data_IF_606303090522
#
_entry.id   IF_606303090522
#
_cell.length_a   1.000
_cell.length_b   1.000
_cell.length_c   1.000
_cell.angle_alpha   90.00
_cell.angle_beta   90.00
_cell.angle_gamma   90.00
#
_symmetry.space_group_name_H-M   'P 1'
#
loop_
_entity.id
_entity.type
_entity.pdbx_description
1 polymer ?
#
# COMPACT_ATOMS: atom_id res chain seq x y z
N UNK A 1 -57.42 33.86 2.29
CA UNK A 1 -59.16 33.44 2.49
C UNK A 1 -60.02 33.35 1.93
N UNK A 2 -59.85 33.50 0.64
CA UNK A 2 -60.99 33.00 -0.20
C UNK A 2 -61.31 31.63 -0.40
N UNK A 3 -60.49 30.21 0.04
CA UNK A 3 -61.30 28.73 0.21
C UNK A 3 -62.08 28.53 1.23
N UNK A 4 -61.74 28.75 2.41
CA UNK A 4 -62.04 29.25 3.68
C UNK A 4 -61.92 27.09 4.22
N UNK A 5 -60.52 26.71 3.48
CA UNK A 5 -59.69 25.75 4.34
C UNK A 5 -58.53 25.68 5.10
N UNK A 6 -58.60 24.99 6.25
CA UNK A 6 -57.19 24.56 7.00
C UNK A 6 -56.80 22.99 6.49
N UNK A 7 -55.68 23.25 6.31
CA UNK A 7 -54.86 21.91 5.94
C UNK A 7 -53.57 21.61 7.19
N UNK A 8 -53.38 20.33 7.31
CA UNK A 8 -52.16 20.22 8.27
C UNK A 8 -51.98 19.17 7.26
N UNK A 9 -50.27 19.44 6.56
CA UNK A 9 -49.65 18.13 6.22
C UNK A 9 -48.15 17.81 6.83
N UNK A 10 -48.59 17.04 7.76
CA UNK A 10 -46.92 15.57 8.05
C UNK A 10 -46.38 15.54 7.27
N UNK A 11 -45.51 15.63 7.56
CA UNK A 11 -44.19 15.19 7.48
C UNK A 11 -43.81 13.35 7.70
N UNK A 12 -43.34 12.44 6.75
CA UNK A 12 -43.17 11.47 7.14
C UNK A 12 -42.45 10.81 8.55
N UNK A 13 -42.76 10.15 9.58
CA UNK A 13 -42.79 10.11 11.01
C UNK A 13 -43.37 10.96 11.88
N UNK A 14 -43.95 12.08 11.51
CA UNK A 14 -45.17 12.90 12.19
C UNK A 14 -46.86 11.74 12.54
N UNK A 15 -46.66 11.14 11.43
CA UNK A 15 -48.31 9.95 11.42
C UNK A 15 -48.46 9.01 12.61
N UNK A 16 -47.34 8.77 13.46
CA UNK A 16 -48.16 7.99 14.23
C UNK A 16 -48.64 9.24 15.45
N UNK A 17 -47.95 10.46 15.97
CA UNK A 17 -48.11 10.92 16.36
C UNK A 17 -49.28 11.88 16.36
N UNK A 18 -49.44 12.56 14.79
CA UNK A 18 -50.70 13.52 14.05
C UNK A 18 -51.04 12.55 13.20
N UNK A 19 -51.65 11.59 13.12
CA UNK A 19 -52.72 10.57 12.63
C UNK A 19 -53.42 11.73 11.77
N UNK A 20 -54.41 11.73 10.73
CA UNK A 20 -55.14 12.49 9.55
C UNK A 20 -56.40 12.34 10.49
N UNK A 21 -56.90 11.38 11.35
CA UNK A 21 -58.24 11.55 12.13
C UNK A 21 -57.51 12.21 13.70
N UNK A 22 -56.59 12.74 14.30
CA UNK A 22 -55.78 13.44 15.25
C UNK A 22 -55.63 15.21 14.58
N UNK A 23 -55.35 14.75 13.18
CA UNK A 23 -55.13 16.70 12.57
C UNK A 23 -56.53 17.16 12.35
N UNK A 24 -57.58 16.24 11.56
CA UNK A 24 -59.09 16.58 11.91
C UNK A 24 -59.78 17.17 13.06
N UNK A 25 -59.62 16.14 14.11
CA UNK A 25 -59.65 16.56 15.15
C UNK A 25 -59.51 18.20 15.88
N UNK A 26 -58.07 17.83 15.96
CA UNK A 26 -57.77 19.80 15.68
C UNK A 26 -58.37 20.85 15.18
N UNK A 27 -58.96 20.80 14.13
CA UNK A 27 -59.43 20.95 12.83
C UNK A 27 -61.08 22.02 13.67
N UNK A 28 -61.50 20.54 13.39
CA UNK A 28 -62.71 20.84 13.87
C UNK A 28 -63.25 21.29 15.96
N UNK A 29 -61.62 20.81 16.55
CA UNK A 29 -62.58 21.49 17.97
C UNK A 29 -61.95 22.91 18.53
N UNK A 30 -60.55 22.73 17.83
CA UNK A 30 -59.90 24.16 18.15
C UNK A 30 -59.72 24.84 16.83
N UNK A 31 -60.26 24.79 15.71
CA UNK A 31 -60.06 25.71 14.67
C UNK A 31 -61.25 26.26 13.66
N UNK A 32 -61.75 25.27 13.36
CA UNK A 32 -63.37 25.40 12.77
C UNK A 32 -64.11 26.27 13.51
N UNK A 33 -63.94 26.47 14.93
CA UNK A 33 -65.26 27.49 15.56
C UNK A 33 -64.47 28.95 15.73
N UNK A 34 -63.47 28.91 15.64
CA UNK A 34 -62.87 30.35 15.73
C UNK A 34 -63.18 31.17 14.32
N UNK A 35 -62.58 30.11 13.77
CA UNK A 35 -62.64 30.40 12.14
C UNK A 35 -64.28 31.26 11.66
N UNK A 36 -65.47 30.27 11.95
CA UNK A 36 -66.50 30.48 11.76
C UNK A 36 -67.24 31.96 12.34
N UNK A 37 -66.38 32.07 13.43
CA UNK A 37 -67.08 33.29 14.06
C UNK A 37 -65.49 34.29 13.68
N UNK A 38 -65.02 34.63 12.63
CA UNK A 38 -64.22 35.73 11.80
C UNK A 38 -63.03 35.73 12.85
N UNK A 39 -62.40 35.01 13.59
CA UNK A 39 -61.46 35.40 14.57
C UNK A 39 -60.13 34.23 14.32
N UNK A 40 -59.82 34.67 13.40
CA UNK A 40 -58.48 33.92 12.08
C UNK A 40 -57.30 34.25 13.57
N UNK A 41 -56.72 34.55 14.33
CA UNK A 41 -55.57 34.72 14.81
C UNK A 41 -55.93 33.65 16.36
N UNK A 42 -57.20 33.54 17.06
CA UNK A 42 -57.59 32.97 17.78
C UNK A 42 -57.42 31.26 17.31
N UNK A 43 -58.15 31.02 16.03
CA UNK A 43 -57.80 29.87 15.27
C UNK A 43 -56.33 29.47 14.80
N UNK A 44 -55.59 30.35 14.97
CA UNK A 44 -54.15 29.41 14.54
C UNK A 44 -53.66 29.17 15.48
N UNK A 45 -53.69 30.37 16.48
CA UNK A 45 -52.83 29.91 18.26
C UNK A 45 -53.29 29.05 18.72
N UNK A 46 -54.87 28.51 18.27
CA UNK A 46 -55.50 27.16 18.99
C UNK A 46 -55.11 25.81 18.50
N UNK A 47 -55.08 26.23 16.99
CA UNK A 47 -54.31 24.45 16.35
C UNK A 47 -53.28 24.62 16.83
N UNK A 48 -51.81 25.74 17.06
CA UNK A 48 -50.82 24.88 17.03
C UNK A 48 -50.32 25.21 18.48
N UNK A 49 -51.17 25.58 19.23
CA UNK A 49 -51.18 25.23 21.08
C UNK A 49 -51.27 23.63 20.95
N UNK A 50 -52.44 23.39 19.99
CA UNK A 50 -53.17 21.97 20.45
C UNK A 50 -51.81 20.75 19.99
N UNK A 51 -51.58 21.30 18.67
CA UNK A 51 -50.24 20.91 18.42
C UNK A 51 -49.19 20.23 18.83
N UNK A 52 -48.36 21.15 19.66
CA UNK A 52 -47.80 21.45 20.79
C UNK A 52 -48.27 20.46 22.00
N UNK A 53 -49.05 20.47 22.35
CA UNK A 53 -49.60 19.83 23.34
C UNK A 53 -49.35 18.46 23.14
N UNK A 54 -49.64 18.16 22.10
CA UNK A 54 -49.87 16.41 21.57
C UNK A 54 -48.46 16.14 21.22
N UNK A 55 -47.42 16.95 21.05
CA UNK A 55 -46.01 16.89 20.70
C UNK A 55 -44.89 16.52 21.81
N UNK A 56 -45.76 17.36 23.26
CA UNK A 56 -44.65 17.06 24.02
C UNK A 56 -45.49 16.36 25.29
N UNK A 57 -46.05 15.34 24.94
CA UNK A 57 -46.64 14.38 26.37
C UNK A 57 -45.80 13.69 25.76
N UNK A 58 -45.57 12.93 27.60
CA UNK A 58 -44.42 12.28 27.72
C UNK A 58 -44.59 10.66 27.27
N UNK A 59 -45.76 10.35 26.32
CA UNK A 59 -46.24 9.10 26.17
C UNK A 59 -45.38 9.16 24.64
N UNK A 60 -45.27 10.66 23.95
CA UNK A 60 -44.76 11.05 22.66
C UNK A 60 -43.42 11.22 22.34
N UNK A 61 -42.14 11.04 23.78
CA UNK A 61 -41.33 11.46 23.42
C UNK A 61 -40.35 10.30 22.79
N UNK A 62 -40.20 8.99 23.40
CA UNK A 62 -39.72 8.12 22.55
C UNK A 62 -39.61 8.29 21.02
N UNK A 63 -41.19 8.82 20.35
CA UNK A 63 -41.18 9.07 19.26
C UNK A 63 -40.68 10.06 18.39
N UNK A 64 -40.67 10.73 19.31
CA UNK A 64 -39.79 12.08 18.75
C UNK A 64 -38.69 12.60 18.94
N UNK A 65 -37.92 11.68 19.88
CA UNK A 65 -36.48 11.47 20.14
C UNK A 65 -35.79 10.67 19.45
N UNK A 66 -36.35 9.45 18.70
CA UNK A 66 -35.86 8.50 17.62
C UNK A 66 -35.43 9.32 16.29
N UNK A 67 -36.47 10.03 15.96
CA UNK A 67 -35.63 11.16 14.74
C UNK A 67 -34.35 11.83 15.00
N UNK A 68 -34.48 12.70 16.38
CA UNK A 68 -33.16 13.56 16.33
C UNK A 68 -32.23 12.76 15.98
N UNK A 69 -31.86 11.50 16.33
CA UNK A 69 -30.93 10.72 16.44
C UNK A 69 -30.70 10.09 15.11
N UNK A 70 -31.49 10.18 14.30
CA UNK A 70 -31.32 9.49 13.07
C UNK A 70 -30.70 10.62 12.01
N UNK A 71 -31.69 11.78 12.48
CA UNK A 71 -31.27 13.54 11.50
C UNK A 71 -29.24 13.61 11.88
N UNK A 72 -28.82 13.59 13.16
CA UNK A 72 -27.74 13.82 13.30
C UNK A 72 -27.02 12.90 12.94
N UNK A 73 -27.26 11.69 12.86
CA UNK A 73 -26.21 10.26 12.41
C UNK A 73 -26.01 10.42 11.51
N UNK A 74 -26.35 10.57 10.44
CA UNK A 74 -25.82 10.61 8.74
C UNK A 74 -24.45 11.64 8.02
N UNK A 75 -23.77 11.08 9.35
CA UNK A 75 -22.37 12.09 8.73
C UNK A 75 -22.29 11.16 7.40
N UNK A 76 -22.32 11.63 6.14
CA UNK A 76 -21.65 10.67 4.98
C UNK A 76 -20.37 10.68 5.26
N UNK A 77 -19.79 10.87 6.15
CA UNK A 77 -18.05 10.04 6.05
C UNK A 77 -17.84 8.74 5.10
N UNK A 78 -17.09 9.00 4.11
CA UNK A 78 -16.96 7.57 3.18
C UNK A 78 -16.26 6.68 3.77
N UNK A 79 -15.62 6.93 5.32
CA UNK A 79 -15.08 5.61 5.93
C UNK A 79 -16.12 4.81 7.16
N UNK A 80 -17.14 5.97 7.25
CA UNK A 80 -18.47 4.23 8.16
C UNK A 80 -19.06 3.89 7.15
N UNK A 81 -19.05 3.51 5.93
CA UNK A 81 -19.46 2.70 5.05
C UNK A 81 -19.16 1.63 5.05
N UNK A 82 -20.22 0.33 5.62
CA UNK A 82 -19.49 -1.03 4.87
C UNK A 82 -19.10 -1.27 3.62
N UNK A 83 -17.95 -1.70 3.37
CA UNK A 83 -17.28 -2.16 1.81
C UNK A 83 -18.26 -2.80 1.05
N UNK A 84 -18.64 -2.47 -0.23
CA UNK A 84 -19.24 -3.22 -1.19
C UNK A 84 -18.79 -4.56 -1.40
N UNK A 85 -19.43 -5.42 -1.40
CA UNK A 85 -18.70 -6.86 -2.42
C UNK A 85 -17.98 -6.88 -3.38
N UNK A 86 -18.18 -5.75 -4.25
CA UNK A 86 -17.99 -5.23 -5.48
C UNK A 86 -16.39 -5.13 -5.37
N UNK A 87 -16.20 -3.94 -4.48
CA UNK A 87 -15.04 -3.16 -4.01
C UNK A 87 -14.02 -4.38 -3.47
N UNK A 88 -14.31 -5.34 -3.00
CA UNK A 88 -13.17 -6.33 -2.43
C UNK A 88 -13.18 -7.34 -3.66
N UNK A 89 -14.28 -7.69 -4.23
CA UNK A 89 -13.83 -8.55 -5.16
C UNK A 89 -12.64 -7.62 -7.08
N UNK A 90 -12.85 -5.95 -6.82
CA UNK A 90 -11.72 -5.62 -7.37
C UNK A 90 -10.26 -5.61 -6.29
N UNK A 91 -10.47 -5.33 -5.70
CA UNK A 91 -9.06 -5.11 -4.61
C UNK A 91 -8.77 -6.83 -4.70
N UNK A 92 -8.89 -8.06 -4.48
CA UNK A 92 -9.35 -9.38 -4.80
C UNK A 92 -8.61 -9.63 -6.20
N UNK A 93 -9.08 -9.26 -7.14
CA UNK A 93 -8.32 -9.61 -8.29
C UNK A 93 -7.11 -8.33 -8.67
N UNK A 94 -7.02 -7.52 -8.56
CA UNK A 94 -6.14 -6.37 -7.99
C UNK A 94 -4.49 -7.27 -7.50
N UNK A 95 -4.88 -7.53 -6.30
CA UNK A 95 -3.74 -8.40 -5.39
C UNK A 95 -3.58 -9.83 -6.52
N UNK A 96 -4.42 -10.39 -7.06
CA UNK A 96 -4.39 -11.49 -7.88
C UNK A 96 -3.63 -10.72 -9.39
N UNK A 97 -4.01 -10.37 -9.65
CA UNK A 97 -3.08 -9.45 -10.94
C UNK A 97 -1.91 -8.91 -10.54
N UNK A 98 -1.50 -8.48 -9.68
CA UNK A 98 -0.27 -8.30 -9.05
C UNK A 98 0.85 -9.30 -8.45
N UNK A 99 -0.28 -10.63 -8.21
CA UNK A 99 1.14 -11.85 -7.94
C UNK A 99 1.07 -12.41 -9.21
N UNK A 100 0.17 -12.57 -10.52
CA UNK A 100 0.42 -13.19 -11.22
C UNK A 100 1.04 -12.31 -12.83
N UNK A 101 1.21 -10.96 -12.70
CA UNK A 101 1.88 -9.78 -13.42
C UNK A 101 3.07 -10.12 -12.57
N UNK A 102 3.25 -10.19 -11.36
CA UNK A 102 5.05 -10.37 -10.67
C UNK A 102 5.35 -11.73 -10.62
N UNK A 103 4.92 -12.61 -11.47
CA UNK A 103 5.11 -14.05 -11.05
C UNK A 103 6.67 -14.05 -12.00
N UNK A 104 7.87 -14.07 -11.37
CA UNK A 104 9.01 -14.00 -12.04
C UNK A 104 9.01 -14.99 -13.73
N UNK A 105 9.40 -13.99 -14.61
CA UNK A 105 9.69 -14.77 -16.57
C UNK A 105 11.29 -16.31 -15.81
N UNK A 106 10.84 -17.48 -16.39
CA UNK A 106 12.05 -18.08 -16.01
C UNK A 106 12.95 -17.92 -17.05
N UNK A 107 14.21 -17.34 -16.92
CA UNK A 107 15.11 -16.98 -17.93
C UNK A 107 16.44 -18.40 -17.50
N UNK A 108 16.74 -18.84 -18.30
CA UNK A 108 18.27 -19.62 -18.71
C UNK A 108 19.84 -18.82 -18.16
N UNK A 109 20.48 -19.64 -17.52
CA UNK A 109 21.78 -19.46 -17.50
C UNK A 109 22.47 -18.06 -17.79
N UNK A 110 23.81 -18.05 -16.59
CA UNK A 110 25.21 -17.44 -16.08
C UNK A 110 24.96 -16.18 -15.39
N UNK A 111 24.32 -16.36 -14.21
CA UNK A 111 24.49 -15.08 -13.10
C UNK A 111 24.71 -16.09 -11.55
N UNK A 112 25.69 -15.40 -10.83
CA UNK A 112 25.61 -16.27 -9.50
C UNK A 112 24.21 -16.68 -8.77
N UNK A 113 23.43 -17.65 -8.10
CA UNK A 113 23.06 -18.70 -7.97
C UNK A 113 21.77 -18.15 -7.24
N UNK A 114 21.89 -17.49 -6.03
CA UNK A 114 21.38 -17.04 -4.83
C UNK A 114 20.61 -16.23 -4.82
N UNK A 115 19.90 -15.77 -5.82
CA UNK A 115 18.31 -14.91 -5.97
C UNK A 115 17.57 -15.76 -7.01
N UNK A 116 18.30 -16.57 -7.63
CA UNK A 116 17.17 -17.12 -8.15
C UNK A 116 16.47 -18.20 -7.46
N UNK A 117 15.75 -17.85 -6.74
CA UNK A 117 14.50 -18.65 -6.56
C UNK A 117 14.59 -19.70 -6.55
N UNK A 118 14.55 -20.61 -5.42
CA UNK A 118 14.90 -21.86 -4.79
C UNK A 118 13.06 -21.67 -4.63
N UNK A 119 12.30 -22.35 -5.31
CA UNK A 119 11.12 -23.14 -5.96
C UNK A 119 10.37 -23.71 -5.53
N UNK A 120 10.14 -23.68 -3.92
CA UNK A 120 8.91 -24.42 -3.61
C UNK A 120 7.68 -24.22 -4.07
N UNK A 121 7.30 -24.57 -5.69
CA UNK A 121 5.97 -24.67 -6.09
C UNK A 121 4.62 -24.54 -4.87
N UNK A 122 4.82 -25.62 -4.16
CA UNK A 122 3.85 -25.83 -3.31
C UNK A 122 3.31 -24.16 -2.59
N UNK A 123 4.57 -23.70 -2.10
CA UNK A 123 4.33 -23.03 -1.38
C UNK A 123 4.23 -21.96 -1.94
N UNK A 124 4.67 -21.42 -2.75
CA UNK A 124 3.75 -20.45 -3.53
C UNK A 124 2.26 -20.50 -4.17
N UNK A 125 1.99 -22.16 -4.19
CA UNK A 125 0.38 -21.88 -4.91
C UNK A 125 -0.39 -22.14 -3.49
N UNK A 126 0.34 -22.85 -2.85
CA UNK A 126 -0.73 -22.42 -1.36
C UNK A 126 -0.72 -21.08 -0.31
N UNK A 127 0.32 -20.27 -0.47
CA UNK A 127 0.30 -19.06 -0.21
C UNK A 127 -0.91 -18.19 -1.22
N UNK A 128 -0.51 -18.19 -2.29
CA UNK A 128 -1.40 -17.60 -3.82
C UNK A 128 -3.02 -18.35 -3.18
N UNK A 129 -3.33 -19.35 -2.85
CA UNK A 129 -4.53 -19.72 -2.40
C UNK A 129 -5.03 -19.24 -1.28
N UNK A 130 -4.50 -19.62 0.08
CA UNK A 130 -4.36 -18.63 1.28
C UNK A 130 -5.08 -17.18 1.71
N UNK A 131 -4.41 -16.62 0.18
CA UNK A 131 -4.19 -15.03 -0.04
C UNK A 131 -5.19 -14.74 -0.84
N UNK A 132 -5.64 -15.45 -2.11
CA UNK A 132 -6.84 -14.72 -2.62
C UNK A 132 -8.04 -15.60 -2.74
N UNK A 133 -8.30 -16.92 -2.20
CA UNK A 133 -9.26 -17.42 -1.39
C UNK A 133 -9.76 -17.20 0.25
N UNK A 134 -9.15 -17.43 1.36
CA UNK A 134 -9.21 -17.51 2.37
C UNK A 134 -9.50 -15.95 2.77
N UNK A 135 -8.38 -14.70 2.55
CA UNK A 135 -8.91 -13.54 2.74
C UNK A 135 -10.04 -13.24 2.30
N UNK A 136 -10.30 -13.16 1.03
CA UNK A 136 -11.87 -12.74 0.65
C UNK A 136 -12.82 -13.44 1.38
N UNK A 137 -12.60 -14.62 1.18
CA UNK A 137 -13.87 -15.49 2.20
C UNK A 137 -13.94 -15.44 3.56
N UNK A 138 -12.95 -14.59 3.91
CA UNK A 138 -13.03 -14.72 5.42
C UNK A 138 -13.75 -13.60 5.49
N UNK A 139 -13.62 -12.14 4.89
CA UNK A 139 -13.95 -11.07 5.03
C UNK A 139 -15.24 -11.18 4.49
N UNK A 140 -15.85 -12.12 3.71
CA UNK A 140 -17.10 -12.17 3.78
C UNK A 140 -17.73 -12.90 4.36
N UNK A 141 -17.39 -13.92 5.53
CA UNK A 141 -17.90 -14.10 6.44
C UNK A 141 -17.97 -13.45 7.61
N UNK A 142 -17.12 -12.42 7.83
CA UNK A 142 -17.44 -11.48 8.68
C UNK A 142 -18.78 -10.45 8.43
N UNK A 143 -18.94 -10.29 7.13
CA UNK A 143 -19.84 -9.49 6.61
C UNK A 143 -21.00 -9.82 7.66
N UNK A 144 -21.09 -11.66 7.33
CA UNK A 144 -22.78 -11.99 7.99
C UNK A 144 -22.56 -12.22 9.19
N UNK A 145 -22.02 -12.49 9.89
CA UNK A 145 -21.33 -12.98 11.33
C UNK A 145 -21.47 -11.49 12.54
N UNK A 146 -21.06 -10.50 11.98
CA UNK A 146 -20.57 -9.12 13.13
C UNK A 146 -21.55 -8.04 12.84
N UNK A 147 -21.84 -7.79 13.83
CA UNK A 147 -23.01 -6.40 13.70
C UNK A 147 -22.60 -5.51 14.91
N UNK A 148 -21.73 -4.27 14.48
CA UNK A 148 -22.01 -3.99 12.96
C UNK A 148 -20.99 -4.41 11.81
N UNK A 149 -20.92 -4.15 10.61
CA UNK A 149 -20.38 -5.04 10.19
C UNK A 149 -18.88 -4.44 10.07
N UNK A 150 -17.62 -4.79 9.52
CA UNK A 150 -16.18 -4.25 9.20
C UNK A 150 -16.33 -3.22 8.53
N UNK A 151 -15.69 -2.35 8.87
CA UNK A 151 -15.09 -1.10 8.31
C UNK A 151 -13.94 -0.89 6.79
N UNK A 152 -14.58 -0.16 5.99
CA UNK A 152 -13.44 0.03 5.07
C UNK A 152 -11.72 0.52 5.94
N UNK A 153 -11.65 1.34 7.34
CA UNK A 153 -10.44 1.59 8.17
C UNK A 153 -10.29 0.24 8.48
N UNK A 154 -10.90 -0.51 8.67
CA UNK A 154 -10.11 -1.76 9.14
C UNK A 154 -9.95 -2.90 8.28
N UNK A 155 -10.56 -2.91 6.83
CA UNK A 155 -10.29 -3.19 5.39
C UNK A 155 -8.73 -2.75 5.71
N UNK A 156 -8.46 -1.66 5.41
CA UNK A 156 -7.29 -0.88 4.87
C UNK A 156 -6.26 -1.32 5.88
N UNK A 157 -6.26 -1.39 7.36
CA UNK A 157 -5.67 -1.89 8.32
C UNK A 157 -5.32 -3.62 8.21
N UNK A 158 -6.02 -4.53 7.77
CA UNK A 158 -6.05 -5.35 7.25
C UNK A 158 -5.32 -5.81 6.01
N UNK A 159 -5.33 -5.19 5.36
CA UNK A 159 -4.21 -5.64 4.01
C UNK A 159 -2.97 -4.82 4.60
N UNK A 160 -2.89 -3.82 4.91
CA UNK A 160 -1.43 -2.78 5.42
C UNK A 160 -0.61 -4.09 6.46
N UNK A 161 -1.84 -4.78 7.19
CA UNK A 161 -0.26 -5.50 8.08
C UNK A 161 0.06 -7.26 7.10
N UNK A 162 -1.14 -7.38 6.63
CA UNK A 162 -1.21 -8.62 5.59
C UNK A 162 0.05 -8.50 4.91
N UNK A 163 0.18 -7.20 3.96
CA UNK A 163 1.53 -6.85 3.07
C UNK A 163 3.22 -6.65 3.55
N UNK A 164 2.66 -6.28 5.28
CA UNK A 164 3.86 -6.64 5.96
C UNK A 164 4.38 -8.03 6.18
N UNK A 165 3.38 -8.63 6.86
CA UNK A 165 3.44 -10.30 6.74
C UNK A 165 4.22 -11.05 5.47
N UNK A 166 3.41 -10.44 4.48
CA UNK A 166 4.28 -11.23 2.94
C UNK A 166 5.63 -11.01 2.87
N UNK A 167 5.91 -9.50 3.25
CA UNK A 167 6.97 -9.25 2.99
C UNK A 167 8.03 -9.78 4.25
N UNK A 168 8.02 -9.80 5.92
CA UNK A 168 8.50 -10.51 6.39
C UNK A 168 9.03 -11.97 6.15
N UNK A 169 8.11 -12.77 5.85
CA UNK A 169 7.77 -13.91 5.78
C UNK A 169 8.92 -14.32 4.22
N UNK A 170 8.67 -13.57 3.65
CA UNK A 170 10.11 -13.27 1.85
C UNK A 170 11.19 -12.95 2.76
N UNK A 171 11.12 -12.46 3.26
CA UNK A 171 12.61 -11.94 4.41
C UNK A 171 13.43 -13.05 4.95
N UNK A 172 12.36 -13.93 5.71
CA UNK A 172 13.19 -14.73 6.73
C UNK A 172 13.36 -16.00 5.54
N UNK A 173 12.38 -15.72 4.82
CA UNK A 173 13.48 -17.13 3.85
C UNK A 173 14.46 -17.01 2.95
N UNK A 174 14.31 -15.80 2.64
CA UNK A 174 15.51 -15.20 2.11
C UNK A 174 17.14 -15.88 3.02
N UNK A 175 16.91 -14.98 4.18
CA UNK A 175 17.77 -15.58 5.10
C UNK A 175 17.90 -16.92 5.66
N UNK A 176 17.23 -17.78 5.68
CA UNK A 176 17.61 -19.05 5.94
C UNK A 176 18.05 -20.04 4.95
N UNK A 177 17.50 -19.07 3.57
CA UNK A 177 18.53 -19.89 2.38
C UNK A 177 19.92 -19.65 1.87
N UNK A 178 19.94 -18.53 2.36
CA UNK A 178 21.39 -17.71 2.70
C UNK A 178 22.12 -18.66 3.82
N UNK A 179 21.84 -18.77 4.81
CA UNK A 179 22.56 -19.57 6.07
C UNK A 179 22.67 -20.74 5.74
N UNK A 180 21.60 -21.42 4.97
CA UNK A 180 21.66 -23.16 4.45
C UNK A 180 22.60 -23.16 3.37
N UNK A 181 22.46 -22.38 2.01
CA UNK A 181 23.30 -22.52 1.29
C UNK A 181 24.99 -22.09 1.48
N UNK A 182 25.32 -21.15 1.89
CA UNK A 182 26.46 -20.72 2.00
C UNK A 182 27.37 -21.62 3.62
N UNK A 183 26.65 -22.37 4.12
CA UNK A 183 27.00 -23.28 5.34
C UNK A 183 27.93 -22.97 5.82
N UNK A 184 28.97 -23.27 6.37
CA UNK A 184 30.34 -22.88 7.29
C UNK A 184 30.51 -21.10 6.52
N UNK A 185 30.76 -20.50 5.42
CA UNK A 185 31.08 -20.16 5.08
C UNK A 185 30.91 -18.28 4.96
N UNK A 186 31.19 -17.47 6.72
CA UNK A 186 30.69 -16.31 7.00
C UNK A 186 30.94 -15.23 6.12
N UNK A 187 32.20 -15.25 4.97
CA UNK A 187 32.04 -13.72 4.44
C UNK A 187 31.05 -13.67 3.07
N UNK A 188 31.13 -15.42 2.82
CA UNK A 188 29.89 -15.23 1.20
C UNK A 188 28.44 -15.20 2.36
N UNK A 189 27.99 -15.41 2.98
CA UNK A 189 27.07 -15.12 4.03
C UNK A 189 26.80 -13.65 3.84
N UNK A 190 28.05 -12.85 4.79
CA UNK A 190 27.87 -11.66 4.85
C UNK A 190 27.84 -10.66 3.46
N UNK A 191 28.38 -10.93 2.17
CA UNK A 191 28.18 -10.74 1.30
C UNK A 191 27.09 -10.69 0.46
N UNK A 192 26.27 -12.26 0.50
CA UNK A 192 24.72 -12.23 0.19
C UNK A 192 23.78 -11.22 1.17
N UNK A 193 23.85 -11.59 2.52
CA UNK A 193 23.23 -10.54 2.92
C UNK A 193 22.71 -9.39 2.48
N UNK A 194 24.08 -8.30 2.70
CA UNK A 194 24.61 -6.87 2.44
C UNK A 194 23.83 -6.55 1.22
N UNK A 195 24.10 -7.88 0.30
CA UNK A 195 23.58 -7.40 -1.16
C UNK A 195 22.09 -7.50 -1.30
N UNK A 196 21.37 -8.85 -1.38
CA UNK A 196 20.04 -9.14 -0.61
C UNK A 196 19.15 -7.49 -0.27
N UNK A 197 20.31 -6.75 0.64
CA UNK A 197 19.29 -5.87 1.13
C UNK A 197 18.96 -4.61 0.73
N UNK A 198 20.38 -4.10 -0.59
CA UNK A 198 20.23 -3.16 -1.37
C UNK A 198 18.80 -2.47 -1.70
N UNK A 199 17.75 -3.29 -2.42
CA UNK A 199 16.55 -2.93 -2.90
C UNK A 199 15.04 -3.05 -1.51
N UNK A 200 15.53 -3.04 -0.72
CA UNK A 200 14.54 -3.50 0.31
C UNK A 200 14.72 -1.62 1.75
N UNK A 201 15.43 -1.00 1.05
CA UNK A 201 15.92 0.13 2.04
C UNK A 201 14.00 0.81 1.90
N UNK A 202 13.57 0.73 0.56
CA UNK A 202 12.26 1.38 0.40
C UNK A 202 11.30 0.95 1.88
N UNK A 203 11.15 -0.33 1.88
CA UNK A 203 10.62 -0.93 2.87
C UNK A 203 10.49 -0.42 4.36
N UNK A 204 11.39 0.37 4.54
CA UNK A 204 11.49 1.20 6.18
C UNK A 204 10.71 2.46 5.95
N UNK A 205 10.47 2.74 4.59
CA UNK A 205 10.27 3.96 4.97
C UNK A 205 8.50 4.14 5.05
N UNK A 206 7.98 2.63 4.01
CA UNK A 206 6.15 2.41 3.72
C UNK A 206 6.25 1.67 5.25
N UNK A 207 7.02 0.60 5.62
CA UNK A 207 6.81 -0.08 6.96
C UNK A 207 7.23 0.23 7.46
N UNK A 208 8.01 1.35 8.63
CA UNK A 208 8.56 1.52 9.61
C UNK A 208 9.10 0.22 11.06
N UNK A 209 7.93 0.04 11.60
CA UNK A 209 8.32 -0.50 12.21
C UNK A 209 8.43 -2.24 12.59
N UNK A 210 8.11 -3.01 11.81
CA UNK A 210 8.56 -4.53 11.84
C UNK A 210 10.15 -4.70 10.93
N UNK A 211 10.29 -3.93 10.00
CA UNK A 211 11.45 -3.38 9.21
C UNK A 211 12.25 -3.02 9.73
N UNK A 212 12.53 -1.41 10.67
CA UNK A 212 13.23 -1.14 11.20
C UNK A 212 13.91 -1.84 12.62
N UNK A 213 13.05 -2.77 13.47
CA UNK A 213 13.19 -4.24 14.23
C UNK A 213 14.11 -5.01 13.43
N UNK A 214 13.45 -5.42 12.09
CA UNK A 214 14.63 -6.12 11.51
C UNK A 214 16.03 -5.57 11.42
N UNK A 215 16.11 -4.26 10.50
CA UNK A 215 17.31 -3.18 10.06
C UNK A 215 18.56 -3.83 11.67
N UNK A 216 17.90 -3.63 12.57
CA UNK A 216 18.60 -3.59 13.95
C UNK A 216 19.29 -4.92 14.00
N UNK A 217 18.33 -6.09 14.12
CA UNK A 217 18.90 -7.16 13.95
C UNK A 217 19.80 -7.64 12.79
N UNK A 218 19.55 -7.26 11.73
CA UNK A 218 20.69 -7.77 10.33
C UNK A 218 21.97 -6.99 10.94
N UNK A 219 21.87 -5.94 11.00
CA UNK A 219 22.92 -4.87 11.33
C UNK A 219 24.29 -5.41 12.38
N UNK A 220 23.37 -6.03 13.44
CA UNK A 220 23.69 -7.12 14.66
C UNK A 220 24.33 -8.45 13.66
N UNK A 221 23.56 -9.12 13.11
CA UNK A 221 24.50 -10.67 12.76
C UNK A 221 25.49 -10.14 11.27
N UNK A 222 25.36 -9.07 10.85
CA UNK A 222 26.30 -8.35 9.81
C UNK A 222 27.33 -8.05 10.72
N UNK A 223 27.70 -7.55 11.44
CA UNK A 223 28.51 -7.31 12.57
C UNK A 223 29.74 -8.41 13.08
N UNK A 224 28.22 -9.25 13.59
CA UNK A 224 28.85 -10.77 14.08
C UNK A 224 29.42 -11.40 13.18
N UNK A 225 29.12 -11.09 11.70
CA UNK A 225 29.84 -12.60 10.66
C UNK A 225 30.87 -11.55 10.26
N UNK A 226 31.06 -10.75 10.40
CA UNK A 226 32.45 -9.31 9.87
C UNK A 226 33.68 -9.81 10.71
N UNK A 227 32.88 -9.48 11.84
CA UNK A 227 34.37 -9.32 13.05
C UNK A 227 34.73 -10.96 14.01
N UNK A 228 33.89 -11.61 13.79
CA UNK A 228 34.09 -12.92 14.57
C UNK A 228 35.70 -13.50 13.55
N UNK A 229 36.51 -13.59 15.22
CA UNK A 229 37.60 -14.23 14.82
C UNK A 229 37.72 -15.48 13.47
N UNK A 230 38.85 -15.39 12.68
CA UNK A 230 39.46 -16.65 11.93
C UNK A 230 40.33 -17.36 12.10
N UNK A 231 40.19 -18.94 12.13
CA UNK A 231 41.39 -19.79 12.59
C UNK A 231 42.14 -19.55 11.29
N UNK A 232 43.57 -19.67 11.60
CA UNK A 232 44.73 -20.10 10.96
C UNK A 232 44.91 -20.87 10.14
N UNK A 233 44.78 -21.21 8.70
CA UNK A 233 44.84 -22.65 8.06
C UNK A 233 45.89 -23.44 8.18
N UNK A 234 46.73 -22.71 8.56
CA UNK A 234 48.70 -23.00 9.01
C UNK A 234 48.26 -23.69 10.34
N UNK A 235 48.13 -22.60 11.47
CA UNK A 235 48.16 -23.11 12.80
C UNK A 235 47.25 -23.34 13.53
N UNK A 236 46.12 -23.11 13.22
CA UNK A 236 44.67 -23.47 14.07
C UNK A 236 44.42 -21.88 14.63
N UNK A 237 45.63 -21.12 15.15
CA UNK A 237 45.53 -20.42 15.83
C UNK A 237 44.83 -18.71 15.43
N UNK A 238 43.48 -18.25 16.01
CA UNK A 238 42.69 -17.37 16.19
C UNK A 238 43.61 -16.08 15.55
N UNK A 239 43.33 -15.57 14.36
CA UNK A 239 43.91 -14.54 13.85
C UNK A 239 43.31 -13.28 14.17
N UNK A 240 44.01 -11.91 14.19
CA UNK A 240 43.53 -10.71 14.70
C UNK A 240 43.04 -10.01 13.70
N UNK A 241 41.73 -9.33 13.32
CA UNK A 241 42.00 -8.45 12.23
C UNK A 241 42.77 -7.23 12.35
N UNK A 242 43.41 -6.34 11.23
CA UNK A 242 44.41 -5.24 11.58
C UNK A 242 43.33 -4.01 11.55
N UNK A 243 43.57 -2.83 12.00
CA UNK A 243 43.26 -1.87 11.76
C UNK A 243 43.42 -1.19 10.54
N UNK A 244 42.80 0.11 10.12
CA UNK A 244 42.14 0.17 8.80
C UNK A 244 43.35 1.38 8.23
N UNK A 245 44.62 1.48 9.46
CA UNK A 245 46.10 2.12 8.72
C UNK A 245 47.09 1.07 8.90
N UNK A 246 47.20 -0.02 9.56
CA UNK A 246 48.14 -0.63 9.30
C UNK A 246 47.50 -2.32 7.96
N UNK A 247 46.71 -2.04 8.00
CA UNK A 247 46.16 -3.23 6.75
C UNK A 247 46.47 -1.96 5.24
N UNK A 248 46.58 -1.21 5.10
CA UNK A 248 46.66 -0.17 4.00
C UNK A 248 48.21 -1.00 3.46
N UNK A 249 49.07 -1.27 4.08
CA UNK A 249 50.82 -1.77 3.74
C UNK A 249 50.62 -3.11 3.03
N UNK A 250 49.26 -3.94 3.07
CA UNK A 250 49.06 -5.07 2.37
C UNK A 250 48.35 -5.35 1.50
N UNK A 251 47.47 -3.53 1.04
CA UNK A 251 46.86 -3.45 0.00
C UNK A 251 47.22 -3.18 -1.05
N UNK A 252 46.83 -3.12 -2.60
CA UNK A 252 47.11 -2.61 -3.67
C UNK A 252 46.88 -1.64 -3.73
N UNK A 253 47.52 -0.60 -5.19
CA UNK A 253 47.04 1.13 -5.06
C UNK A 253 45.98 0.92 -5.58
N UNK A 254 45.29 -0.27 -6.04
CA UNK A 254 43.89 -0.16 -6.69
C UNK A 254 43.05 -0.05 -5.81
N UNK A 255 43.01 -1.01 -4.43
CA UNK A 255 42.16 -1.51 -3.45
C UNK A 255 42.31 -0.32 -2.41
N UNK A 256 43.50 0.52 -2.18
CA UNK A 256 43.38 1.86 -1.43
C UNK A 256 42.88 2.85 -2.33
N UNK A 257 42.69 2.73 -3.12
CA UNK A 257 41.60 3.88 -3.89
C UNK A 257 39.88 3.42 -3.90
N UNK A 258 39.88 1.90 -3.79
CA UNK A 258 38.63 1.94 -3.43
C UNK A 258 37.82 1.93 -2.25
N UNK A 259 38.56 1.70 -0.99
CA UNK A 259 38.35 2.06 0.22
C UNK A 259 38.34 3.43 0.48
N UNK A 260 38.99 4.22 -0.05
CA UNK A 260 39.33 6.18 -0.50
C UNK A 260 38.03 6.04 -0.99
N UNK A 261 37.28 5.84 -1.78
CA UNK A 261 35.64 6.17 -2.25
C UNK A 261 35.04 5.11 -1.38
N UNK A 262 34.81 4.48 -0.97
CA UNK A 262 34.07 3.41 -0.03
C UNK A 262 32.85 2.64 -0.70
N UNK A 263 33.90 2.26 -1.64
CA UNK A 263 33.26 1.50 -3.41
C UNK A 263 33.64 -0.30 -2.58
N UNK A 264 34.69 -0.28 -2.03
CA UNK A 264 35.12 -1.65 -1.51
C UNK A 264 36.05 -1.57 -0.37
N UNK A 265 35.58 -2.66 0.65
CA UNK A 265 36.25 -2.00 2.19
C UNK A 265 37.15 -3.78 2.24
N UNK A 266 37.93 -3.46 2.63
CA UNK A 266 39.10 -4.96 2.91
C UNK A 266 39.32 -4.97 4.26
N UNK A 267 39.13 -6.15 4.74
CA UNK A 267 39.84 -6.51 6.02
C UNK A 267 40.65 -7.66 5.87
N UNK A 268 41.95 -6.52 6.46
CA UNK A 268 43.23 -7.67 6.41
C UNK A 268 43.31 -8.78 7.47
N UNK A 269 42.90 -10.14 8.03
CA UNK A 269 43.52 -10.83 8.96
C UNK A 269 45.17 -11.38 9.57
N UNK A 270 45.24 -11.33 10.13
CA UNK A 270 46.97 -11.33 10.19
C UNK A 270 47.10 -12.36 11.67
N UNK A 271 47.83 -13.04 11.26
CA UNK A 271 48.09 -14.47 12.42
C UNK A 271 50.07 -14.45 12.45
N UNK A 272 49.54 -13.57 14.27
CA UNK A 272 51.41 -13.48 14.37
C UNK A 272 51.92 -14.68 14.84
N UNK A 273 51.26 -15.88 15.20
CA UNK A 273 52.29 -17.06 15.38
C UNK A 273 52.99 -17.87 13.94
N UNK A 274 52.17 -17.50 12.94
CA UNK A 274 52.91 -18.07 11.65
C UNK A 274 53.05 -17.38 10.88
N UNK A 275 53.20 -15.85 10.70
CA UNK A 275 52.58 -14.69 9.72
C UNK A 275 51.98 -15.06 8.77
N UNK A 276 50.65 -15.50 8.75
CA UNK A 276 49.75 -15.83 7.49
C UNK A 276 48.64 -14.81 7.63
N UNK A 277 48.56 -14.48 6.66
CA UNK A 277 47.33 -13.52 5.94
C UNK A 277 46.66 -13.50 5.14
N UNK A 278 45.23 -13.41 5.71
CA UNK A 278 44.13 -13.46 4.61
C UNK A 278 43.06 -11.97 4.33
N UNK A 279 43.25 -11.73 3.23
CA UNK A 279 42.30 -10.45 2.69
C UNK A 279 40.86 -11.06 2.36
N UNK A 280 40.01 -9.89 2.77
CA UNK A 280 38.37 -10.35 2.77
C UNK A 280 38.13 -9.21 1.81
N UNK A 281 37.15 -8.67 1.21
CA UNK A 281 36.56 -7.92 0.13
C UNK A 281 35.24 -7.31 0.63
N UNK A 282 34.74 -6.44 0.96
CA UNK A 282 33.47 -6.07 0.99
C UNK A 282 32.87 -5.10 0.26
N UNK A 283 31.94 -5.47 -1.00
CA UNK A 283 31.59 -4.51 -1.67
C UNK A 283 30.43 -3.66 -1.11
N UNK A 284 30.47 -2.76 -0.98
CA UNK A 284 29.51 -1.17 -0.81
C UNK A 284 28.55 -1.32 -2.04
N UNK A 285 27.32 -1.82 -2.08
CA UNK A 285 26.37 -2.24 -3.04
C UNK A 285 25.71 -0.52 -3.17
N UNK A 286 25.74 0.73 -1.99
CA UNK A 286 25.11 1.89 -2.04
C UNK A 286 26.07 2.54 -2.83
N UNK A 287 27.76 2.16 -2.76
CA UNK A 287 28.14 3.28 -3.90
C UNK A 287 27.79 3.64 -5.26
N UNK A 288 28.19 4.76 -5.82
CA UNK A 288 27.60 4.99 -7.24
C UNK A 288 29.23 4.49 -8.17
N UNK A 289 30.06 3.46 -7.37
CA UNK A 289 30.84 3.34 -8.27
C UNK A 289 30.75 1.74 -8.62
N UNK A 290 31.15 1.49 -9.80
CA UNK A 290 31.41 0.13 -10.62
C UNK A 290 32.30 -0.03 -10.97
N UNK A 291 32.67 -1.75 -11.45
CA UNK A 291 33.94 -2.40 -12.03
C UNK A 291 34.46 -1.98 -12.91
N UNK A 292 35.77 -1.23 -13.26
CA UNK A 292 36.72 -0.32 -14.43
C UNK A 292 36.69 -1.90 -15.06
N UNK A 293 36.26 -1.64 -16.55
CA UNK A 293 36.81 -2.93 -17.67
C UNK A 293 38.34 -2.53 -17.99
N UNK A 294 38.96 -1.46 -17.40
CA UNK A 294 40.71 -1.66 -17.82
C UNK A 294 41.64 -2.10 -16.86
N UNK A 295 41.46 -1.98 -15.55
CA UNK A 295 41.61 -2.22 -13.95
C UNK A 295 41.33 -3.19 -13.25
N UNK A 296 39.73 -3.07 -13.53
CA UNK A 296 39.00 -4.23 -12.55
C UNK A 296 38.76 -3.71 -11.33
N UNK A 297 39.47 -2.76 -10.93
CA UNK A 297 38.78 -1.84 -9.87
C UNK A 297 37.46 -1.60 -9.96
N UNK A 298 36.69 -1.11 -8.54
CA UNK A 298 35.44 -0.77 -8.53
C UNK A 298 35.56 0.55 -7.97
N UNK A 299 36.53 1.01 -9.07
CA UNK A 299 36.55 2.59 -8.99
C UNK A 299 35.73 3.45 -10.40
N UNK A 300 34.93 2.78 -11.06
CA UNK A 300 34.10 3.59 -12.30
C UNK A 300 33.09 4.17 -11.50
N UNK A 301 32.86 5.70 -12.26
CA UNK A 301 31.43 6.13 -12.23
C UNK A 301 31.07 6.88 -13.45
N UNK A 302 29.51 6.86 -13.20
CA UNK A 302 29.24 7.70 -14.74
C UNK A 302 29.20 9.57 -14.47
N UNK A 303 30.72 9.88 -15.18
CA UNK A 303 30.49 11.10 -15.24
C UNK A 303 29.78 12.13 -16.19
N UNK A 304 28.98 11.45 -17.30
CA UNK A 304 28.16 12.42 -18.22
C UNK A 304 27.35 11.22 -18.90
N UNK A 305 25.99 11.82 -19.66
CA UNK A 305 25.53 11.19 -20.41
C UNK A 305 24.86 12.46 -21.77
N UNK A 306 25.00 11.89 -22.77
CA UNK A 306 25.08 12.96 -24.35
C UNK A 306 23.86 12.20 -25.18
N UNK A 307 23.24 13.04 -25.60
CA UNK A 307 22.57 12.29 -26.72
C UNK A 307 22.73 12.64 -28.26
N UNK A 308 23.37 11.42 -28.85
CA UNK A 308 24.03 11.53 -30.10
C UNK A 308 22.60 11.54 -30.60
N UNK A 309 21.74 11.32 -30.91
CA UNK A 309 20.29 11.42 -31.71
C UNK A 309 19.49 11.77 -30.85
N UNK A 310 18.53 12.62 -31.00
CA UNK A 310 17.65 12.80 -30.80
C UNK A 310 16.61 11.81 -30.94
N UNK A 311 15.55 11.09 -30.19
CA UNK A 311 14.62 10.78 -30.56
C UNK A 311 13.26 11.15 -30.84
N UNK A 312 12.51 10.25 -31.59
CA UNK A 312 11.04 10.88 -32.63
C UNK A 312 10.29 9.76 -32.32
N UNK A 313 8.78 10.51 -32.55
CA UNK A 313 7.46 9.85 -32.42
C UNK A 313 7.26 8.71 -33.34
N UNK A 314 8.67 8.57 -34.61
CA UNK A 314 9.00 7.71 -35.72
C UNK A 314 10.54 6.71 -35.40
N UNK A 315 11.24 7.14 -35.13
CA UNK A 315 12.45 6.31 -34.61
C UNK A 315 13.41 6.65 -33.01
N UNK A 316 13.79 5.87 -32.93
CA UNK A 316 14.91 5.49 -31.54
C UNK A 316 15.80 6.52 -31.63
N UNK A 317 15.81 7.69 -30.91
CA UNK A 317 17.16 8.19 -30.78
C UNK A 317 18.76 7.08 -30.04
N UNK A 318 19.80 8.01 -29.98
CA UNK A 318 21.22 7.57 -29.76
C UNK A 318 21.74 8.37 -28.28
N UNK A 319 21.38 7.59 -27.31
CA UNK A 319 22.27 8.48 -26.40
C UNK A 319 23.71 7.55 -25.88
N UNK A 320 24.96 8.31 -25.52
CA UNK A 320 26.31 7.74 -25.47
C UNK A 320 26.51 7.89 -23.76
N UNK A 321 26.54 7.29 -23.37
CA UNK A 321 27.45 6.84 -21.51
C UNK A 321 28.68 7.28 -21.75
N UNK A 322 29.07 8.29 -20.47
CA UNK A 322 30.46 8.51 -20.18
C UNK A 322 30.90 7.84 -18.50
N UNK A 323 31.91 7.23 -18.82
CA UNK A 323 32.52 6.63 -17.61
C UNK A 323 33.40 6.56 -17.30
N UNK A 324 34.29 7.32 -16.42
CA UNK A 324 35.56 7.56 -15.68
C UNK A 324 35.78 6.86 -14.72
N UNK A 325 37.12 6.29 -14.45
CA UNK A 325 37.73 5.62 -13.54
C UNK A 325 38.80 6.88 -12.53
N UNK A 326 38.42 6.35 -11.69
CA UNK A 326 39.15 7.28 -10.43
C UNK A 326 40.44 6.95 -10.27
N UNK A 327 40.85 5.23 -10.30
CA UNK A 327 41.90 4.64 -10.49
C UNK A 327 42.70 5.01 -11.37
N UNK A 328 42.74 4.41 -12.78
CA UNK A 328 43.51 4.51 -13.60
C UNK A 328 43.41 5.50 -14.93
N UNK A 329 42.38 6.62 -14.24
CA UNK A 329 41.58 7.71 -15.32
C UNK A 329 41.14 7.38 -16.84
N UNK A 330 41.32 6.38 -17.25
CA UNK A 330 40.78 6.28 -18.28
C UNK A 330 39.25 6.35 -18.43
N UNK A 331 38.69 6.78 -19.93
CA UNK A 331 37.48 7.07 -20.14
C UNK A 331 36.46 5.98 -21.31
N UNK A 332 35.86 5.02 -20.60
CA UNK A 332 35.10 4.38 -21.45
C UNK A 332 33.46 5.36 -22.15
N UNK A 333 32.88 4.95 -23.25
CA UNK A 333 32.35 5.06 -24.05
C UNK A 333 31.00 3.96 -24.23
N UNK A 334 30.17 4.05 -24.00
CA UNK A 334 28.94 3.00 -24.56
C UNK A 334 28.29 4.15 -25.10
N UNK A 335 27.33 3.52 -26.32
CA UNK A 335 26.34 4.18 -26.75
C UNK A 335 25.10 2.52 -26.86
N UNK A 336 23.88 3.77 -26.02
CA UNK A 336 22.27 3.22 -25.40
C UNK A 336 21.45 3.60 -26.23
N UNK A 337 20.67 2.75 -26.55
CA UNK A 337 19.12 3.18 -27.02
C UNK A 337 18.24 4.03 -26.93
N UNK A 338 17.97 5.58 -27.17
CA UNK A 338 16.39 6.07 -26.32
C UNK A 338 15.31 6.02 -27.02
N UNK A 339 14.46 5.44 -25.83
CA UNK A 339 13.07 5.15 -27.03
C UNK A 339 12.58 6.14 -27.48
N UNK A 340 11.64 5.87 -28.31
CA UNK A 340 10.86 6.83 -29.01
C UNK A 340 10.12 7.55 -27.77
N UNK A 341 9.73 9.01 -28.42
CA UNK A 341 8.85 9.62 -27.93
C UNK A 341 7.40 9.26 -28.05
N UNK A 342 6.74 8.74 -26.39
CA UNK A 342 5.49 8.70 -26.70
C UNK A 342 4.54 9.68 -26.45
N UNK A 343 3.28 9.76 -27.72
CA UNK A 343 2.15 10.45 -27.50
C UNK A 343 1.74 10.13 -26.27
N UNK A 344 1.51 11.30 -25.29
CA UNK A 344 0.93 10.97 -24.07
C UNK A 344 -1.09 11.18 -24.57
N UNK A 345 -1.45 10.04 -24.68
CA UNK A 345 -3.12 9.96 -24.65
C UNK A 345 -3.37 10.36 -23.06
N UNK A 346 -3.64 11.66 -22.95
CA UNK A 346 -4.65 12.22 -21.90
C UNK A 346 -5.68 11.34 -21.40
N UNK A 347 -5.04 10.02 -20.89
CA UNK A 347 -5.72 9.10 -20.13
C UNK A 347 -6.47 9.80 -18.64
N UNK A 348 -7.75 10.96 -19.40
CA UNK A 348 -8.66 10.79 -18.00
C UNK A 348 -9.41 9.38 -18.16
N UNK A 349 -9.18 8.99 -16.66
CA UNK A 349 -10.29 7.66 -16.33
C UNK A 349 -11.83 7.53 -17.31
N UNK A 350 -11.58 6.90 -17.85
CA UNK A 350 -13.25 6.71 -18.49
C UNK A 350 -12.92 5.53 -18.79
N UNK A 351 -13.29 4.18 -17.88
CA UNK A 351 -13.49 2.79 -18.53
C UNK A 351 -14.75 2.78 -19.69
N UNK A 352 -13.58 1.94 -20.26
CA UNK A 352 -14.42 1.48 -21.85
C UNK A 352 -14.65 -0.27 -21.22
N UNK A 353 -15.69 -0.34 -20.94
CA UNK A 353 -16.39 -1.80 -21.08
C UNK A 353 -16.94 -2.77 -22.10
N UNK A 354 -16.43 -3.37 -22.60
CA UNK A 354 -16.66 -4.91 -23.66
C UNK A 354 -18.25 -4.12 -24.39
N UNK A 355 -18.58 -3.54 -25.52
CA UNK A 355 -19.64 -3.73 -26.01
C UNK A 355 -19.80 -5.05 -27.08
N UNK A 356 -20.38 -6.09 -25.90
CA UNK A 356 -20.84 -7.64 -26.62
C UNK A 356 -22.54 -6.80 -27.26
N UNK A 357 -23.02 -7.12 -28.53
CA UNK A 357 -24.00 -7.04 -29.17
C UNK A 357 -25.17 -7.78 -28.33
N UNK A 358 -26.36 -7.05 -28.10
CA UNK A 358 -27.47 -7.59 -27.63
C UNK A 358 -28.39 -7.23 -27.53
N UNK A 359 -29.72 -7.09 -27.96
CA UNK A 359 -30.60 -5.89 -28.30
C UNK A 359 -31.70 -6.40 -27.13
N UNK A 360 -33.12 -5.38 -26.48
CA UNK A 360 -34.09 -5.68 -26.63
C UNK A 360 -34.59 -4.23 -25.76
N UNK A 361 -35.28 -3.43 -26.40
CA UNK A 361 -37.11 -3.05 -26.07
C UNK A 361 -37.60 -2.90 -25.04
N UNK A 362 -37.65 -1.36 -24.43
CA UNK A 362 -39.30 -0.83 -24.15
C UNK A 362 -39.76 -1.15 -22.81
N UNK A 363 -39.99 0.12 -22.40
CA UNK A 363 -41.25 0.77 -21.34
C UNK A 363 -40.93 0.70 -19.67
N UNK A 364 -41.62 1.73 -18.89
CA UNK A 364 -42.14 3.00 -18.95
C UNK A 364 -42.85 2.95 -17.44
N UNK A 365 -42.94 4.54 -17.28
CA UNK A 365 -44.15 4.91 -15.82
C UNK A 365 -43.88 4.86 -14.81
N UNK A 366 -44.12 5.17 -13.39
CA UNK A 366 -44.90 6.82 -12.75
C UNK A 366 -45.53 6.56 -11.49
N UNK A 367 -45.17 7.79 -10.79
CA UNK A 367 -44.98 8.11 -9.51
C UNK A 367 -46.92 7.94 -8.80
N UNK A 368 -46.73 7.82 -7.87
CA UNK A 368 -48.28 9.05 -7.23
C UNK A 368 -48.42 8.64 -5.03
N UNK A 369 -48.63 9.63 -4.67
CA UNK A 369 -48.85 9.24 -3.44
C UNK A 369 -49.69 10.37 -2.67
N UNK A 370 -51.03 10.93 -2.19
CA UNK A 370 -52.14 11.94 -1.26
C UNK A 370 -52.32 11.99 0.16
N UNK A 371 -52.57 13.20 0.22
CA UNK A 371 -53.02 13.30 1.51
C UNK A 371 -54.86 13.97 2.02
N UNK A 372 -55.12 14.43 3.17
CA UNK A 372 -56.49 14.59 3.43
C UNK A 372 -57.08 15.87 3.59
N UNK A 373 -57.82 16.62 2.95
CA UNK A 373 -58.18 17.93 4.02
C UNK A 373 -59.78 18.11 4.19
N UNK A 374 -60.23 19.11 5.11
CA UNK A 374 -61.75 19.50 5.56
C UNK A 374 -61.97 21.16 5.06
N UNK A 375 -63.28 21.07 5.29
CA UNK A 375 -63.87 22.68 4.55
C UNK A 375 -64.43 23.24 5.72
N UNK A 376 -64.64 23.84 5.69
CA UNK A 376 -65.79 24.87 6.51
C UNK A 376 -66.66 26.05 5.78
#
# INVERSE_FOLDING_TARGET
MDQRSIEFETGKGMEGILPDIRCKYIQETFMVPYAKAGNYDACIVGGVKSVIMFITDPENAPEVMAENSSAFSQSNSPFAQPVSITVMGIIGAALLAFTLLFRPRKKNSTQPEYVVRNRNDAHWITKTLLINIAIPAAWIWSQFTYDPPVTVVELLIAIYVFIIILLLERRLRLNHYIDSFFGTDRHAKHVAYSRSHQFWKVTYFIFPFPFLLYKLFKDQKLSALRNAPYACDRCNNMMQKLDENSDDQYLSTSQLVEEQLHSVDYDVWHCYHCSNQFQFSYINYASKYTNCKHCKANTSYISGRNTITSPSYTSSGTGEKITDCMHCHKQDRETYTIPMLQRSSSSGGSSGSSGSSGGSSWGGGSSGGGGAGSKW
#
